data_IF_091251637845
#
_entry.id   IF_091251637845
#
_cell.length_a   1.000
_cell.length_b   1.000
_cell.length_c   1.000
_cell.angle_alpha   90.00
_cell.angle_beta   90.00
_cell.angle_gamma   90.00
#
_symmetry.space_group_name_H-M   'P 1'
#
loop_
_entity.id
_entity.type
_entity.pdbx_description
1 polymer ?
#
# COMPACT_ATOMS: atom_id res chain seq x y z
N UNK A 1 -28.63 16.10 87.61
CA UNK A 1 -30.12 15.94 88.10
C UNK A 1 -30.42 14.55 86.67
N UNK A 2 -30.86 13.62 86.82
CA UNK A 2 -31.12 12.22 85.75
C UNK A 2 -30.82 11.76 84.64
N UNK A 3 -30.20 10.94 84.50
CA UNK A 3 -30.17 9.32 84.64
C UNK A 3 -31.92 9.34 83.45
N UNK A 4 -31.71 8.30 82.36
CA UNK A 4 -32.53 7.21 82.47
C UNK A 4 -31.60 6.27 81.45
N UNK A 5 -31.15 5.09 81.74
CA UNK A 5 -30.35 3.99 81.11
C UNK A 5 -30.98 2.90 79.99
N UNK A 6 -30.62 2.61 79.24
CA UNK A 6 -31.08 0.82 78.60
C UNK A 6 -29.79 -0.06 77.86
N UNK A 7 -30.18 -0.76 78.54
CA UNK A 7 -29.05 -1.82 77.84
C UNK A 7 -29.07 -1.70 76.67
N UNK A 8 -27.96 -2.69 75.83
CA UNK A 8 -27.78 -3.78 74.95
C UNK A 8 -28.40 -4.13 73.86
N UNK A 9 -26.99 -3.93 72.46
CA UNK A 9 -26.69 -5.67 72.72
C UNK A 9 -25.65 -4.99 71.46
N UNK A 10 -24.26 -5.21 71.51
CA UNK A 10 -23.32 -5.59 70.92
C UNK A 10 -23.33 -6.47 69.75
N UNK A 11 -23.52 -6.17 68.59
CA UNK A 11 -23.67 -7.35 67.42
C UNK A 11 -22.30 -7.10 66.88
N UNK A 12 -20.83 -7.56 66.73
CA UNK A 12 -20.41 -7.54 65.74
C UNK A 12 -20.38 -8.61 64.77
N UNK A 13 -21.31 -8.09 63.71
CA UNK A 13 -20.88 -8.87 62.50
C UNK A 13 -19.57 -8.42 61.50
N UNK A 14 -19.02 -9.36 61.48
CA UNK A 14 -17.44 -9.84 60.77
C UNK A 14 -18.03 -10.16 59.56
N UNK A 15 -18.70 -8.88 58.57
CA UNK A 15 -18.98 -9.35 56.99
C UNK A 15 -17.88 -9.75 56.32
N UNK A 16 -17.14 -10.82 56.35
CA UNK A 16 -15.74 -11.39 55.42
C UNK A 16 -16.93 -10.22 54.01
N UNK A 17 -16.48 -9.35 53.51
CA UNK A 17 -16.68 -9.18 52.06
C UNK A 17 -15.63 -9.47 51.08
N UNK A 18 -15.93 -10.45 50.99
CA UNK A 18 -15.35 -11.87 49.97
C UNK A 18 -15.61 -10.80 49.01
N UNK A 19 -15.06 -9.90 48.45
CA UNK A 19 -15.03 -8.96 47.07
C UNK A 19 -14.23 -9.82 46.61
N UNK A 20 -15.14 -10.50 45.21
CA UNK A 20 -14.24 -11.24 44.49
C UNK A 20 -13.63 -10.36 42.99
N UNK A 21 -12.68 -9.32 43.44
CA UNK A 21 -12.02 -8.88 42.17
C UNK A 21 -11.95 -9.58 40.94
N UNK A 22 -12.91 -9.58 40.01
CA UNK A 22 -13.19 -10.05 39.03
C UNK A 22 -11.91 -8.46 38.67
N UNK A 23 -10.69 -9.48 38.08
CA UNK A 23 -9.53 -8.64 37.79
C UNK A 23 -10.35 -8.28 35.76
N UNK A 24 -11.19 -7.65 35.73
CA UNK A 24 -11.36 -7.09 33.87
C UNK A 24 -9.96 -6.96 33.18
N UNK A 25 -10.06 -8.02 32.55
CA UNK A 25 -8.86 -7.64 31.73
C UNK A 25 -8.75 -6.39 30.93
N UNK A 26 -7.92 -5.66 31.48
CA UNK A 26 -7.92 -4.06 30.61
C UNK A 26 -7.91 -4.30 28.90
N UNK A 27 -8.33 -4.19 28.49
CA UNK A 27 -8.43 -4.00 26.86
C UNK A 27 -7.26 -2.94 26.59
N UNK A 28 -6.10 -3.89 25.63
CA UNK A 28 -5.45 -2.57 25.06
C UNK A 28 -5.94 -1.65 24.14
N UNK A 29 -5.66 -0.77 24.23
CA UNK A 29 -6.27 0.74 23.85
C UNK A 29 -6.14 0.30 22.06
N UNK A 30 -7.14 0.68 21.10
CA UNK A 30 -6.60 0.15 19.63
C UNK A 30 -5.39 0.76 19.22
N UNK A 31 -5.09 2.13 19.67
CA UNK A 31 -3.90 2.80 19.12
C UNK A 31 -2.52 1.74 19.63
N UNK A 32 -2.57 1.29 20.83
CA UNK A 32 -1.39 0.41 21.21
C UNK A 32 -1.38 -1.09 20.35
N UNK A 33 -2.91 -1.48 20.23
CA UNK A 33 -2.65 -2.42 19.41
C UNK A 33 -2.02 -2.03 17.63
N UNK A 34 -2.25 -0.98 17.39
CA UNK A 34 -1.82 -0.53 16.39
C UNK A 34 -0.70 -0.02 15.72
N UNK A 35 0.22 0.83 16.91
CA UNK A 35 1.37 1.79 16.60
C UNK A 35 2.45 0.76 17.72
N UNK A 36 2.06 -0.31 18.50
CA UNK A 36 2.61 -1.02 19.92
C UNK A 36 2.47 -0.16 21.17
N UNK A 37 2.78 -0.91 22.47
CA UNK A 37 2.82 -0.22 23.38
C UNK A 37 3.30 1.23 23.60
N UNK A 38 3.59 1.98 24.31
CA UNK A 38 4.32 3.31 25.00
C UNK A 38 5.56 2.89 24.82
N UNK A 39 5.96 2.22 25.35
CA UNK A 39 7.60 1.23 25.82
C UNK A 39 7.51 0.25 24.38
N UNK A 40 8.80 1.04 23.74
CA UNK A 40 9.22 0.37 22.20
C UNK A 40 9.74 -1.00 22.58
N UNK A 41 10.52 -1.40 21.50
CA UNK A 41 10.97 -0.56 20.49
C UNK A 41 10.01 -0.63 18.98
N UNK A 42 9.52 0.49 18.90
CA UNK A 42 8.43 0.47 17.70
C UNK A 42 8.40 1.58 16.79
N UNK A 43 8.55 1.33 15.75
CA UNK A 43 8.52 2.86 15.04
C UNK A 43 6.69 3.57 14.75
N UNK A 44 6.39 4.83 15.14
CA UNK A 44 4.83 4.92 14.85
C UNK A 44 4.86 6.12 13.68
N UNK A 45 3.78 5.63 12.93
CA UNK A 45 4.05 6.66 11.95
C UNK A 45 2.65 7.73 12.18
N UNK A 46 3.41 8.88 11.59
CA UNK A 46 2.28 10.43 12.31
C UNK A 46 1.74 10.58 10.88
N UNK A 47 1.06 9.37 10.03
CA UNK A 47 -0.30 9.93 9.09
C UNK A 47 -1.34 10.21 9.67
N UNK A 48 -1.73 9.97 10.85
CA UNK A 48 -2.77 10.41 11.69
C UNK A 48 -2.13 10.97 13.12
N UNK A 49 -3.38 11.01 14.05
CA UNK A 49 -3.48 11.81 15.40
C UNK A 49 -3.53 10.49 16.16
N UNK A 50 -3.97 9.72 15.90
CA UNK A 50 -4.08 8.57 16.66
C UNK A 50 -3.21 8.16 18.10
N UNK A 51 -1.70 8.48 18.06
CA UNK A 51 -0.99 8.34 18.55
C UNK A 51 0.09 9.50 19.45
N UNK A 52 -0.62 10.74 19.09
CA UNK A 52 0.11 12.21 19.48
C UNK A 52 -0.95 12.57 20.74
N UNK A 53 0.30 12.28 21.69
CA UNK A 53 -0.20 12.86 23.13
C UNK A 53 -0.16 14.21 23.54
N UNK A 54 0.66 14.97 22.52
CA UNK A 54 0.71 16.50 22.57
C UNK A 54 0.53 17.19 21.13
N UNK A 55 0.08 18.20 21.07
CA UNK A 55 0.25 19.29 19.65
C UNK A 55 -0.04 20.47 20.33
N UNK A 56 1.31 21.56 19.98
CA UNK A 56 0.68 23.04 20.45
C UNK A 56 1.68 23.94 18.95
N UNK A 57 0.82 24.89 18.94
CA UNK A 57 1.69 25.52 17.78
C UNK A 57 1.46 25.05 16.10
N UNK A 58 0.99 23.39 15.95
CA UNK A 58 0.89 22.90 14.79
C UNK A 58 -0.51 23.11 13.70
N UNK A 59 -0.45 23.19 12.47
CA UNK A 59 -1.71 22.81 11.97
C UNK A 59 -1.29 21.50 11.25
N UNK A 60 -1.53 20.94 11.05
CA UNK A 60 -1.79 19.58 9.99
C UNK A 60 -2.63 20.06 8.95
N UNK A 61 -2.18 19.90 7.32
CA UNK A 61 -2.04 20.36 6.40
C UNK A 61 -1.84 18.94 5.87
N UNK A 62 -3.35 18.28 4.71
CA UNK A 62 -3.10 17.45 4.09
C UNK A 62 -3.00 18.27 2.66
N UNK A 63 -2.01 18.27 1.90
CA UNK A 63 -1.25 18.69 0.57
C UNK A 63 -2.41 17.87 -0.72
N UNK A 64 -3.07 18.53 -1.53
CA UNK A 64 -3.89 17.86 -2.77
C UNK A 64 -2.75 17.38 -3.40
N UNK A 65 -2.57 16.48 -4.85
CA UNK A 65 -1.66 15.79 -5.45
C UNK A 65 -1.85 16.93 -6.35
N UNK A 66 -1.07 17.97 -7.05
CA UNK A 66 -2.22 18.36 -8.38
C UNK A 66 -1.40 17.77 -9.19
N UNK A 67 -2.37 17.67 -10.29
CA UNK A 67 -2.12 16.55 -11.66
C UNK A 67 -0.43 17.61 -12.89
N UNK A 68 0.15 16.97 -12.99
CA UNK A 68 1.01 17.43 -13.82
C UNK A 68 0.13 17.55 -14.87
N UNK A 69 0.89 19.09 -15.58
CA UNK A 69 0.48 20.06 -16.80
C UNK A 69 0.49 19.17 -18.44
N UNK A 70 1.18 18.16 -18.06
CA UNK A 70 1.46 17.63 -19.37
C UNK A 70 0.30 16.34 -19.29
N UNK A 71 -0.34 15.87 -18.07
CA UNK A 71 -1.04 14.56 -18.17
C UNK A 71 -2.15 14.47 -19.46
N UNK A 72 -2.37 13.14 -20.21
CA UNK A 72 -1.89 12.06 -19.48
C UNK A 72 -0.61 11.92 -20.17
N UNK A 73 0.46 11.34 -19.02
CA UNK A 73 1.89 10.92 -19.25
C UNK A 73 2.48 9.86 -20.19
N UNK A 74 1.40 9.48 -20.00
CA UNK A 74 1.15 7.89 -21.29
C UNK A 74 0.04 7.77 -21.87
N UNK A 75 0.51 7.44 -23.39
CA UNK A 75 -1.10 7.57 -24.15
C UNK A 75 -1.06 6.24 -24.88
N UNK A 76 -2.11 6.18 -25.43
CA UNK A 76 -2.50 4.70 -26.57
C UNK A 76 -2.14 5.21 -27.78
N UNK A 77 -0.64 5.12 -28.11
CA UNK A 77 -0.21 5.59 -29.13
C UNK A 77 0.17 4.55 -30.05
N UNK A 78 0.43 3.06 -29.77
CA UNK A 78 0.81 1.99 -30.79
C UNK A 78 -0.69 0.99 -30.93
N UNK A 79 -0.49 0.74 -32.09
CA UNK A 79 -2.04 -0.41 -32.49
C UNK A 79 -2.54 -1.54 -31.74
N UNK A 80 -1.54 -2.08 -31.14
CA UNK A 80 -1.88 -3.06 -30.23
C UNK A 80 -2.70 -2.39 -29.01
N UNK A 81 -2.14 -1.47 -28.41
CA UNK A 81 -3.05 -0.64 -27.32
C UNK A 81 -4.66 -0.04 -27.44
N UNK A 82 -5.00 -0.01 -28.74
CA UNK A 82 -6.03 0.41 -29.32
C UNK A 82 -7.12 -0.69 -29.70
N UNK A 83 -6.78 -2.00 -28.68
CA UNK A 83 -7.67 -3.46 -29.32
C UNK A 83 -8.41 -3.43 -27.88
N UNK A 84 -9.72 -3.85 -28.06
CA UNK A 84 -10.49 -4.39 -26.84
C UNK A 84 -11.27 -3.33 -26.43
N UNK A 85 -11.82 -3.64 -25.68
CA UNK A 85 -13.74 -3.27 -24.44
C UNK A 85 -12.70 -1.31 -24.10
N UNK A 86 -11.51 -1.60 -23.30
CA UNK A 86 -10.87 -0.30 -22.66
C UNK A 86 -9.92 -0.08 -23.61
N UNK A 87 -9.49 0.23 -24.19
CA UNK A 87 -8.33 0.85 -25.11
C UNK A 87 -7.15 1.67 -24.20
N UNK A 88 -6.39 1.24 -24.85
CA UNK A 88 -5.23 2.26 -24.01
C UNK A 88 -4.41 1.23 -23.01
N UNK A 89 -2.76 2.20 -22.64
CA UNK A 89 -2.51 1.58 -21.22
C UNK A 89 -3.07 1.70 -19.99
N UNK A 90 -3.22 0.60 -19.68
CA UNK A 90 -3.72 0.38 -18.36
C UNK A 90 -2.63 0.17 -16.81
N UNK A 91 -2.79 1.19 -16.29
CA UNK A 91 -2.17 1.23 -15.26
C UNK A 91 -2.25 0.80 -13.55
N UNK A 92 -2.34 -0.22 -13.49
CA UNK A 92 -1.88 -1.16 -12.94
C UNK A 92 0.01 -1.70 -13.18
N UNK A 93 0.46 -0.75 -13.55
CA UNK A 93 1.78 -0.85 -14.13
C UNK A 93 3.19 -0.33 -12.84
N UNK A 94 4.28 -1.07 -12.81
CA UNK A 94 4.82 -0.71 -11.62
C UNK A 94 5.59 0.20 -12.71
N UNK A 95 6.61 0.90 -11.62
CA UNK A 95 7.73 1.92 -12.47
C UNK A 95 8.69 1.66 -11.29
N UNK A 96 10.23 1.37 -11.32
CA UNK A 96 11.60 1.06 -11.24
C UNK A 96 11.79 1.77 -12.02
N UNK A 97 12.88 2.58 -10.77
CA UNK A 97 14.44 3.06 -11.25
C UNK A 97 15.53 2.00 -11.46
N UNK A 98 16.07 1.82 -12.39
CA UNK A 98 16.95 0.98 -12.66
C UNK A 98 18.22 1.41 -13.84
N UNK A 99 19.16 1.38 -13.60
CA UNK A 99 20.36 1.82 -14.42
C UNK A 99 20.80 2.89 -14.69
N UNK A 100 19.73 4.26 -13.55
CA UNK A 100 19.77 5.69 -14.68
C UNK A 100 18.42 5.88 -14.78
N UNK A 101 17.33 4.70 -15.50
CA UNK A 101 16.00 5.11 -16.41
C UNK A 101 15.13 4.34 -15.28
N UNK A 102 13.99 5.02 -15.80
CA UNK A 102 12.39 4.54 -15.05
C UNK A 102 11.79 3.81 -16.30
N UNK A 103 11.62 2.56 -15.90
CA UNK A 103 11.01 1.29 -16.62
C UNK A 103 9.85 1.07 -15.92
N UNK A 104 8.90 1.08 -17.22
CA UNK A 104 7.52 0.53 -16.88
C UNK A 104 6.73 -0.69 -17.52
N UNK A 105 6.60 -1.74 -16.48
CA UNK A 105 5.48 -2.76 -17.49
C UNK A 105 4.00 -2.19 -17.14
N UNK A 106 3.19 -2.33 -18.34
CA UNK A 106 1.71 -1.94 -18.11
C UNK A 106 1.00 -3.03 -18.77
N UNK A 107 -0.41 -3.35 -18.26
CA UNK A 107 -1.07 -3.79 -18.94
C UNK A 107 -2.17 -3.24 -20.19
N UNK A 108 -2.39 -4.10 -21.36
CA UNK A 108 -3.18 -3.08 -22.46
C UNK A 108 -4.79 -4.53 -22.25
N UNK A 109 -5.45 -3.83 -21.77
CA UNK A 109 -7.04 -4.33 -21.93
C UNK A 109 -7.39 -4.85 -22.90
N UNK A 110 -6.84 -5.60 -23.91
CA UNK A 110 -6.92 -6.67 -24.80
C UNK A 110 -8.10 -7.86 -24.81
N UNK A 111 -8.33 -8.46 -25.77
CA UNK A 111 -9.00 -9.91 -25.52
C UNK A 111 -7.53 -10.51 -25.00
N UNK A 112 -6.42 -10.46 -26.26
CA UNK A 112 -5.16 -11.33 -25.66
C UNK A 112 -4.83 -10.61 -24.57
N UNK A 113 -4.89 -10.05 -23.32
CA UNK A 113 -4.46 -10.12 -22.25
C UNK A 113 -3.08 -9.81 -22.49
N UNK A 114 -2.32 -8.58 -23.34
CA UNK A 114 -0.56 -8.10 -23.28
C UNK A 114 -0.41 -7.52 -22.61
N UNK A 115 0.77 -6.97 -22.00
CA UNK A 115 1.64 -6.44 -21.00
C UNK A 115 2.65 -5.85 -21.84
N UNK A 116 3.20 -4.73 -21.63
CA UNK A 116 4.05 -3.81 -22.15
C UNK A 116 4.98 -3.54 -21.61
N UNK A 117 5.70 -2.79 -21.92
CA UNK A 117 6.82 -2.18 -21.57
C UNK A 117 6.99 -0.85 -22.03
N UNK A 118 7.42 0.32 -20.65
CA UNK A 118 8.07 1.50 -21.82
C UNK A 118 9.48 2.09 -20.51
N UNK A 119 10.42 3.39 -21.17
CA UNK A 119 11.39 3.76 -20.56
C UNK A 119 10.91 5.11 -20.14
N UNK A 120 11.74 5.58 -19.47
CA UNK A 120 12.15 7.07 -19.75
C UNK A 120 13.07 7.87 -18.55
N UNK A 121 13.38 8.99 -18.42
CA UNK A 121 14.43 9.28 -18.13
C UNK A 121 14.07 10.56 -16.83
N UNK A 122 12.78 10.96 -17.13
CA UNK A 122 12.02 11.93 -16.21
C UNK A 122 10.75 11.45 -15.42
N UNK A 123 10.47 10.24 -15.98
CA UNK A 123 8.83 9.78 -15.42
C UNK A 123 7.71 10.67 -16.42
N UNK A 124 7.92 11.93 -17.11
CA UNK A 124 6.94 12.34 -17.72
C UNK A 124 7.12 11.90 -18.91
N UNK A 125 8.01 11.41 -19.77
CA UNK A 125 8.26 11.36 -21.21
C UNK A 125 8.85 9.84 -21.06
N UNK A 126 7.87 9.05 -21.69
CA UNK A 126 7.82 7.75 -22.18
C UNK A 126 8.37 6.91 -23.78
N UNK A 127 9.36 6.28 -23.80
CA UNK A 127 9.48 5.65 -24.57
C UNK A 127 9.14 4.45 -24.52
N UNK A 128 8.33 3.77 -25.87
CA UNK A 128 8.01 2.27 -26.10
C UNK A 128 9.00 1.54 -27.02
N UNK A 129 10.05 0.99 -26.46
CA UNK A 129 10.53 0.30 -27.75
C UNK A 129 10.61 -0.56 -28.25
N UNK A 130 10.70 -0.69 -29.56
CA UNK A 130 10.72 -2.55 -29.97
C UNK A 130 11.82 -3.81 -29.20
N UNK A 131 11.45 -4.72 -28.32
CA UNK A 131 11.76 -5.39 -27.84
C UNK A 131 12.56 -6.61 -28.52
N UNK A 132 11.33 -6.85 -29.44
CA UNK A 132 11.50 -7.94 -30.46
C UNK A 132 11.11 -9.65 -29.93
N UNK A 133 10.45 -9.36 -28.71
CA UNK A 133 9.97 -10.77 -28.29
C UNK A 133 9.03 -11.69 -28.37
N UNK A 134 8.07 -10.49 -28.75
CA UNK A 134 6.68 -11.26 -28.93
C UNK A 134 5.72 -11.18 -30.08
N UNK A 135 5.52 -12.43 -30.82
CA UNK A 135 5.05 -12.10 -32.14
C UNK A 135 3.49 -11.77 -32.20
N UNK A 136 3.17 -10.37 -32.56
CA UNK A 136 1.54 -9.77 -32.41
C UNK A 136 1.43 -9.52 -34.03
N UNK A 137 0.74 -9.61 -34.66
CA UNK A 137 0.19 -9.64 -36.56
C UNK A 137 0.90 -9.76 -36.99
N UNK A 138 2.38 -10.96 -37.21
CA UNK A 138 2.71 -11.31 -37.97
C UNK A 138 4.55 -10.23 -37.97
N UNK A 139 4.06 -9.34 -36.85
CA UNK A 139 5.33 -8.15 -36.34
C UNK A 139 6.09 -8.83 -35.10
N UNK A 140 7.61 -8.57 -34.63
CA UNK A 140 7.52 -8.27 -33.20
C UNK A 140 8.17 -7.26 -32.88
N UNK A 141 8.30 -6.21 -34.05
CA UNK A 141 8.45 -5.02 -33.74
C UNK A 141 7.51 -4.06 -32.61
N UNK A 142 7.74 -4.40 -31.68
CA UNK A 142 6.59 -4.40 -30.31
C UNK A 142 7.32 -4.09 -29.15
N UNK A 143 6.60 -3.26 -28.26
CA UNK A 143 6.94 -3.53 -26.79
C UNK A 143 6.62 -4.26 -25.70
N UNK A 144 5.64 -5.40 -26.29
CA UNK A 144 5.00 -6.14 -25.96
C UNK A 144 5.80 -7.42 -25.23
N UNK A 145 5.99 -7.73 -24.22
CA UNK A 145 7.00 -8.76 -23.22
C UNK A 145 6.04 -9.51 -22.61
N UNK A 146 5.06 -9.52 -22.49
CA UNK A 146 3.93 -10.85 -21.84
C UNK A 146 2.84 -10.46 -22.76
N UNK A 147 1.79 -11.80 -23.06
CA UNK A 147 0.81 -12.37 -23.84
C UNK A 147 0.49 -14.13 -23.35
N UNK A 148 -0.23 -14.20 -23.85
CA UNK A 148 -1.15 -15.57 -23.57
C UNK A 148 -0.08 -16.65 -24.47
N UNK A 149 0.39 -16.51 -25.17
CA UNK A 149 1.71 -17.52 -25.92
C UNK A 149 2.96 -16.97 -25.73
N UNK A 150 3.18 -16.22 -24.89
CA UNK A 150 4.61 -16.31 -24.23
C UNK A 150 5.29 -17.31 -23.28
N UNK A 151 6.05 -17.64 -23.66
CA UNK A 151 6.83 -18.72 -23.13
C UNK A 151 7.30 -18.00 -22.26
N UNK A 152 6.85 -18.32 -21.05
CA UNK A 152 7.32 -16.99 -19.54
C UNK A 152 8.35 -17.76 -19.18
N UNK A 153 8.84 -19.14 -19.29
CA UNK A 153 9.86 -19.47 -19.02
C UNK A 153 10.92 -18.57 -17.36
N UNK A 154 10.00 -18.59 -16.24
CA UNK A 154 10.65 -16.85 -15.58
C UNK A 154 11.88 -18.15 -15.15
N UNK A 155 12.26 -17.33 -15.13
CA UNK A 155 14.07 -18.04 -15.11
C UNK A 155 13.76 -17.60 -13.04
N UNK A 156 14.20 -18.88 -12.51
CA UNK A 156 13.88 -18.94 -11.16
C UNK A 156 14.63 -18.10 -10.48
N UNK A 157 15.45 -17.40 -11.31
CA UNK A 157 17.04 -16.32 -10.79
C UNK A 157 15.88 -15.02 -11.36
N UNK A 158 15.80 -14.07 -10.74
CA UNK A 158 15.02 -12.52 -10.93
C UNK A 158 16.76 -12.10 -11.19
N UNK A 159 17.94 -12.35 -11.53
CA UNK A 159 18.87 -11.81 -12.54
C UNK A 159 18.44 -11.81 -13.82
N UNK A 160 18.36 -13.19 -14.30
CA UNK A 160 17.79 -13.51 -15.63
C UNK A 160 16.64 -12.78 -16.28
N UNK A 161 15.32 -12.20 -15.63
CA UNK A 161 14.37 -11.57 -15.91
C UNK A 161 14.70 -10.40 -16.03
N UNK A 162 15.98 -9.58 -15.48
CA UNK A 162 15.83 -8.18 -15.46
C UNK A 162 16.53 -7.81 -17.10
N UNK A 163 17.69 -8.87 -17.41
CA UNK A 163 18.84 -9.08 -18.37
C UNK A 163 17.88 -8.87 -19.96
N UNK A 164 16.80 -9.85 -19.93
CA UNK A 164 15.99 -9.32 -21.42
C UNK A 164 15.58 -7.96 -21.64
N UNK A 165 15.59 -7.44 -20.66
CA UNK A 165 14.88 -5.45 -20.52
C UNK A 165 15.73 -4.85 -21.09
N UNK A 166 17.30 -5.19 -21.02
CA UNK A 166 18.37 -4.42 -21.09
C UNK A 166 19.15 -4.40 -22.38
N UNK A 167 18.19 -3.20 -23.31
CA UNK A 167 18.48 -3.31 -24.57
C UNK A 167 20.16 -2.17 -24.44
#
# INVERSE_FOLDING_TARGET
MSKFFFLVVLALALEVCSGTVQAEAQSIPASDRMAGPVNGPWRRLFLDAMVVEQSEGLKRVFHAAEKHEQNPVLIADQPWEKTGRYPGPYLYGSVMSDQGKLRMWYRCYTPQEIFCYAESEDGIHWTKPELGLYQHNGSTANNIFLGPESDLNVPTDVKEARSRFHT
#
